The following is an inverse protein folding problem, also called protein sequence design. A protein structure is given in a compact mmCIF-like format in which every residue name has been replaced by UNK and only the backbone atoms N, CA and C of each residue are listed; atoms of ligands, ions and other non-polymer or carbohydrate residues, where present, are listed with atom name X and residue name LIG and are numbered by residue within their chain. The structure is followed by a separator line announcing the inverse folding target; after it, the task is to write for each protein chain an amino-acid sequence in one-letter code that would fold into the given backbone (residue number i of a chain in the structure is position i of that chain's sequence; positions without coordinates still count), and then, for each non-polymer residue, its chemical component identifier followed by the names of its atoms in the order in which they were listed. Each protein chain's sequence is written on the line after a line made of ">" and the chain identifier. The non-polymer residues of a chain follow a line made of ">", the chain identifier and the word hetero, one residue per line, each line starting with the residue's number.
data_IF_439406787465
#
_entry.id   IF_439406787465
#
_cell.length_a   1.000
_cell.length_b   1.000
_cell.length_c   1.000
_cell.angle_alpha   90.00
_cell.angle_beta   90.00
_cell.angle_gamma   90.00
#
_symmetry.space_group_name_H-M   'P 1'
#
loop_
_entity.id
_entity.type
_entity.pdbx_description
1 polymer ?
#
# COMPACT_ATOMS: atom_id res chain seq x y z
N UNK A 1 10.26 12.68 -22.35
CA UNK A 1 9.58 12.17 -22.47
C UNK A 1 10.44 10.38 -21.92
N UNK A 2 9.66 9.67 -21.07
CA UNK A 2 10.13 8.38 -20.87
C UNK A 2 9.22 7.11 -21.70
N UNK A 3 9.93 6.40 -22.31
CA UNK A 3 9.17 5.20 -22.91
C UNK A 3 9.32 4.12 -22.09
N UNK A 4 7.74 3.44 -21.71
CA UNK A 4 7.72 2.50 -20.84
C UNK A 4 7.29 1.03 -21.91
N UNK A 5 8.11 0.04 -22.08
CA UNK A 5 7.79 -0.85 -23.12
C UNK A 5 6.72 -1.53 -22.08
N UNK A 6 5.56 -1.74 -22.88
CA UNK A 6 4.69 -2.52 -22.27
C UNK A 6 4.96 -4.22 -21.90
N UNK A 7 6.05 -4.51 -22.19
CA UNK A 7 6.05 -6.30 -22.32
C UNK A 7 7.15 -6.29 -20.69
N UNK A 8 6.69 -6.78 -19.85
CA UNK A 8 7.46 -7.55 -18.73
C UNK A 8 7.72 -8.56 -18.92
N UNK A 9 8.95 -8.62 -18.66
CA UNK A 9 9.77 -10.10 -19.23
C UNK A 9 9.32 -10.54 -18.13
N UNK A 10 8.36 -12.38 -18.12
CA UNK A 10 8.04 -12.76 -17.67
C UNK A 10 8.88 -13.82 -16.42
N UNK A 11 9.93 -13.86 -16.77
CA UNK A 11 11.16 -14.51 -16.51
C UNK A 11 11.34 -13.82 -15.46
N UNK A 12 11.85 -12.41 -15.18
CA UNK A 12 12.28 -11.36 -14.11
C UNK A 12 11.57 -10.56 -13.70
N UNK A 13 10.15 -10.60 -13.93
CA UNK A 13 9.08 -10.04 -13.70
C UNK A 13 9.59 -8.40 -12.99
N UNK A 14 10.42 -8.06 -14.34
CA UNK A 14 11.06 -6.57 -14.24
C UNK A 14 10.58 -5.90 -15.71
N UNK A 15 10.36 -4.75 -15.51
CA UNK A 15 9.58 -4.23 -16.88
C UNK A 15 11.31 -2.90 -16.99
N UNK A 16 11.33 -2.88 -18.27
CA UNK A 16 12.30 -1.96 -18.92
C UNK A 16 12.01 -0.78 -19.08
N UNK A 17 12.31 0.26 -18.47
CA UNK A 17 11.90 1.73 -18.56
C UNK A 17 13.11 2.34 -18.84
N UNK A 18 12.79 3.73 -19.54
CA UNK A 18 14.05 4.28 -20.67
C UNK A 18 13.72 5.72 -19.99
N UNK A 19 14.73 6.33 -19.54
CA UNK A 19 14.70 7.60 -18.90
C UNK A 19 15.32 8.76 -19.91
N UNK A 20 15.11 9.50 -20.41
CA UNK A 20 15.88 10.41 -21.10
C UNK A 20 16.15 11.44 -19.63
N UNK A 21 17.97 11.51 -19.74
CA UNK A 21 18.60 12.60 -19.00
C UNK A 21 18.62 14.11 -19.34
N UNK A 22 18.22 15.00 -18.95
CA UNK A 22 18.40 16.45 -19.54
C UNK A 22 19.75 17.03 -18.61
N UNK A 23 20.03 17.58 -19.77
CA UNK A 23 21.25 18.81 -18.64
C UNK A 23 22.48 18.26 -18.00
N UNK A 24 22.67 16.59 -18.66
CA UNK A 24 23.71 15.73 -18.05
C UNK A 24 25.14 16.01 -19.16
N UNK A 25 25.94 16.82 -18.60
CA UNK A 25 26.76 17.56 -19.10
C UNK A 25 28.54 16.46 -18.56
N UNK A 26 28.94 15.83 -19.03
CA UNK A 26 30.11 15.18 -18.72
C UNK A 26 30.56 14.33 -17.72
N UNK A 27 29.62 14.09 -16.82
CA UNK A 27 29.53 13.03 -15.31
C UNK A 27 28.80 11.84 -15.36
N UNK A 28 28.12 11.55 -16.64
CA UNK A 28 27.28 10.25 -16.68
C UNK A 28 28.17 8.99 -17.29
N UNK A 29 28.86 8.30 -17.89
CA UNK A 29 30.09 7.35 -18.79
C UNK A 29 29.11 5.88 -18.77
N UNK A 30 28.62 5.72 -19.90
CA UNK A 30 28.97 4.15 -20.10
C UNK A 30 28.87 3.59 -19.47
N UNK A 31 28.42 2.33 -18.63
CA UNK A 31 28.48 1.25 -18.02
C UNK A 31 28.44 1.70 -15.82
N UNK A 32 28.17 3.21 -15.63
CA UNK A 32 27.60 3.63 -14.41
C UNK A 32 26.33 3.10 -13.92
N UNK A 33 26.35 2.98 -12.57
CA UNK A 33 24.82 2.71 -11.86
C UNK A 33 23.92 4.12 -11.69
N UNK A 34 23.05 4.03 -11.33
CA UNK A 34 22.01 5.14 -11.32
C UNK A 34 21.01 4.34 -10.27
N UNK A 35 20.51 5.40 -9.18
CA UNK A 35 19.26 5.03 -8.46
C UNK A 35 18.26 5.90 -9.20
N UNK A 36 17.30 5.82 -9.17
CA UNK A 36 15.99 6.83 -9.52
C UNK A 36 14.91 6.26 -8.20
N UNK A 37 14.48 7.42 -7.59
CA UNK A 37 13.54 7.55 -7.06
C UNK A 37 11.68 7.66 -7.77
N UNK A 38 11.07 6.75 -8.10
CA UNK A 38 9.94 6.71 -8.72
C UNK A 38 9.07 7.20 -7.67
N UNK A 39 8.10 8.98 -8.02
CA UNK A 39 7.49 9.19 -6.97
C UNK A 39 5.87 8.53 -7.13
N UNK A 40 5.55 7.77 -6.79
CA UNK A 40 4.00 7.10 -6.77
C UNK A 40 3.06 7.96 -6.40
N UNK A 41 2.49 8.48 -7.34
CA UNK A 41 0.72 9.29 -6.71
C UNK A 41 0.45 8.92 -5.88
N UNK A 42 0.43 10.31 -4.65
CA UNK A 42 -0.14 10.01 -3.27
C UNK A 42 -1.68 9.68 -4.19
N UNK A 43 -2.38 8.49 -3.51
CA UNK A 43 -3.94 7.85 -3.70
C UNK A 43 -4.25 8.12 -2.09
N UNK A 44 -5.52 9.14 -2.01
CA UNK A 44 -6.32 8.67 -0.74
C UNK A 44 -6.56 7.11 -0.03
N UNK A 45 -6.34 6.59 0.75
CA UNK A 45 -6.50 5.31 1.62
C UNK A 45 -6.47 5.58 3.02
N UNK A 46 -7.34 4.36 3.20
CA UNK A 46 -8.21 4.29 4.48
C UNK A 46 -6.99 3.71 5.55
N UNK A 47 -6.99 4.32 6.44
CA UNK A 47 -5.41 3.90 7.51
C UNK A 47 -6.75 3.43 8.71
N UNK A 48 -6.33 2.36 9.61
CA UNK A 48 -6.37 1.92 10.66
C UNK A 48 -5.36 1.61 11.97
N UNK A 49 -5.28 1.37 13.24
CA UNK A 49 -4.38 1.08 13.65
C UNK A 49 -3.46 -0.28 14.22
N UNK A 50 -2.81 -0.73 13.90
CA UNK A 50 -2.66 -2.12 13.76
C UNK A 50 -3.14 -2.73 14.62
N UNK A 51 -3.57 -2.62 15.71
CA UNK A 51 -3.88 -3.12 17.33
C UNK A 51 -5.32 -3.12 16.86
N UNK A 52 -6.08 -2.54 15.52
CA UNK A 52 -7.71 -2.28 15.46
C UNK A 52 -7.60 -3.75 14.48
N UNK A 53 -6.68 -4.58 14.01
CA UNK A 53 -7.03 -5.45 13.16
C UNK A 53 -6.70 -6.81 13.61
N UNK A 54 -8.04 -7.70 13.95
CA UNK A 54 -7.83 -8.97 14.02
C UNK A 54 -7.45 -9.68 13.27
N UNK A 55 -6.47 -11.00 13.17
CA UNK A 55 -6.22 -12.03 12.58
C UNK A 55 -7.10 -13.21 12.55
N UNK A 56 -7.52 -14.09 11.67
CA UNK A 56 -7.94 -15.64 12.08
C UNK A 56 -8.07 -16.08 10.95
N UNK A 57 -6.73 -17.05 10.97
CA UNK A 57 -6.15 -17.86 9.77
C UNK A 57 -5.67 -16.92 8.80
N UNK A 58 -5.81 -16.92 7.71
CA UNK A 58 -5.74 -15.71 6.66
C UNK A 58 -6.98 -14.40 6.33
N UNK A 59 -7.33 -14.47 7.40
CA UNK A 59 -8.48 -13.25 7.34
C UNK A 59 -8.38 -12.57 8.06
N UNK A 60 -8.47 -11.11 7.71
CA UNK A 60 -8.40 -10.04 8.64
C UNK A 60 -9.42 -9.42 8.89
N UNK A 61 -9.98 -8.77 10.11
CA UNK A 61 -11.05 -8.30 10.39
C UNK A 61 -11.18 -6.98 11.37
N UNK A 62 -11.88 -6.46 11.09
CA UNK A 62 -11.90 -5.11 12.45
C UNK A 62 -13.54 -4.99 12.84
N UNK A 63 -13.05 -4.54 13.94
CA UNK A 63 -14.65 -3.90 14.93
C UNK A 63 -14.99 -2.58 14.35
N UNK A 64 -16.11 -2.50 13.86
CA UNK A 64 -16.72 -1.29 13.70
C UNK A 64 -17.91 -0.96 14.34
N UNK A 65 -18.52 0.24 14.89
CA UNK A 65 -18.88 0.67 15.63
C UNK A 65 -20.11 1.15 14.78
N UNK A 66 -21.06 0.51 14.89
CA UNK A 66 -23.08 1.10 14.55
C UNK A 66 -24.08 1.02 15.85
N UNK A 67 -24.68 2.35 15.56
CA UNK A 67 -25.75 1.91 16.55
C UNK A 67 -25.85 1.53 18.65
N UNK A 68 -23.71 2.39 18.54
CA UNK A 68 -23.55 1.63 19.81
C UNK A 68 -22.88 0.11 20.00
N UNK A 69 -23.05 -0.39 18.60
CA UNK A 69 -22.69 -2.09 18.95
C UNK A 69 -21.33 -2.04 18.13
N UNK A 70 -20.48 -2.89 18.16
CA UNK A 70 -19.34 -3.56 17.42
C UNK A 70 -19.66 -4.40 16.54
N UNK A 71 -19.26 -4.28 15.35
CA UNK A 71 -20.05 -5.23 14.86
C UNK A 71 -18.61 -5.17 13.48
N UNK A 72 -18.51 -7.03 13.80
CA UNK A 72 -17.12 -7.36 12.88
C UNK A 72 -17.36 -7.29 11.40
N UNK A 73 -16.45 -7.00 11.10
CA UNK A 73 -16.35 -6.62 9.29
C UNK A 73 -15.09 -7.12 8.98
N UNK A 74 -15.46 -7.91 7.93
CA UNK A 74 -13.71 -8.12 6.69
C UNK A 74 -13.25 -6.98 6.46
N UNK A 75 -11.92 -7.21 6.41
CA UNK A 75 -11.56 -6.14 5.49
C UNK A 75 -10.40 -6.59 4.56
N UNK A 76 -9.76 -6.06 3.29
CA UNK A 76 -8.28 -6.63 3.31
C UNK A 76 -7.63 -5.26 3.53
N UNK A 77 -7.00 -6.04 3.90
CA UNK A 77 -5.12 -5.16 4.26
C UNK A 77 -4.60 -4.95 2.91
N UNK A 78 -3.71 -3.72 3.12
CA UNK A 78 -2.47 -3.13 2.20
C UNK A 78 -1.50 -3.31 3.10
N UNK A 79 -0.21 -2.65 2.70
CA UNK A 79 1.05 -2.20 3.28
C UNK A 79 0.94 -1.66 4.66
N UNK A 80 1.60 -1.56 5.63
CA UNK A 80 1.66 -0.81 6.66
C UNK A 80 2.49 0.04 7.15
N UNK A 81 2.27 1.14 7.29
CA UNK A 81 2.83 3.05 7.33
C UNK A 81 2.72 2.71 8.67
N UNK A 82 3.99 3.19 9.48
CA UNK A 82 4.50 2.98 10.96
C UNK A 82 3.89 2.28 11.68
N UNK A 83 2.82 2.67 12.53
CA UNK A 83 1.51 2.13 13.55
C UNK A 83 0.37 1.99 12.50
N UNK A 84 0.35 2.10 11.96
CA UNK A 84 -0.94 2.11 10.87
C UNK A 84 -0.79 1.04 9.84
N UNK A 85 -2.13 0.23 9.53
CA UNK A 85 -2.09 -0.56 8.47
C UNK A 85 -3.47 -0.20 7.33
N UNK A 86 -2.66 0.16 6.23
CA UNK A 86 -3.95 0.83 4.90
C UNK A 86 -4.91 -0.59 5.15
N UNK A 87 -6.11 -0.18 4.45
CA UNK A 87 -7.66 -1.07 4.31
C UNK A 87 -7.37 -0.57 3.21
N UNK A 88 -7.40 -1.37 2.43
CA UNK A 88 -7.71 -1.62 0.88
C UNK A 88 -9.44 -1.61 0.49
N UNK A 89 -9.76 -2.41 1.47
CA UNK A 89 -11.57 -2.97 1.05
C UNK A 89 -12.51 -2.92 2.54
N UNK A 90 -13.52 -2.97 2.41
CA UNK A 90 -14.47 -2.81 4.06
C UNK A 90 -14.20 -2.28 4.64
N UNK A 91 -13.88 -0.87 4.39
CA UNK A 91 -14.27 0.22 5.57
C UNK A 91 -14.51 1.13 4.58
N UNK A 92 -14.74 2.18 4.79
CA UNK A 92 -15.27 4.03 3.99
C UNK A 92 -14.83 4.80 5.16
N UNK A 93 -14.31 5.68 4.57
CA UNK A 93 -13.44 7.00 5.13
C UNK A 93 -14.64 7.46 6.66
N UNK A 94 -14.32 7.80 7.76
CA UNK A 94 -15.65 7.84 8.50
C UNK A 94 -16.18 7.00 9.32
N UNK A 95 -15.67 5.56 8.96
CA UNK A 95 -15.98 4.41 9.78
C UNK A 95 -15.21 4.77 11.01
N UNK A 96 -16.04 4.49 12.26
CA UNK A 96 -15.89 4.75 13.82
C UNK A 96 -15.14 2.71 14.28
N UNK A 97 -13.98 2.61 14.08
CA UNK A 97 -13.54 1.04 14.61
C UNK A 97 -12.81 0.97 16.24
N UNK A 98 -13.08 0.07 16.24
CA UNK A 98 -12.44 0.04 17.77
C UNK A 98 -10.99 -0.84 17.60
N UNK A 99 -10.32 0.32 18.56
CA UNK A 99 -8.87 0.67 18.45
C UNK A 99 -8.23 -0.56 19.06
N UNK A 100 -8.99 -1.27 19.98
CA UNK A 100 -8.54 -2.73 20.23
C UNK A 100 -9.85 -3.74 20.12
N UNK A 101 -9.68 -4.92 19.31
CA UNK A 101 -11.09 -5.70 19.03
C UNK A 101 -11.00 -6.73 20.23
N UNK A 102 -12.38 -7.31 21.07
CA UNK A 102 -12.92 -7.81 22.55
C UNK A 102 -12.95 -9.03 21.55
N UNK A 103 -11.97 -9.93 21.80
CA UNK A 103 -12.07 -11.75 21.72
C UNK A 103 -13.36 -12.06 22.15
N UNK A 104 -14.52 -12.49 20.86
CA UNK A 104 -15.26 -13.65 21.81
C UNK A 104 -15.05 -14.47 21.49
N UNK A 105 -14.44 -15.31 22.84
CA UNK A 105 -13.82 -16.66 23.23
C UNK A 105 -14.93 -17.72 22.80
#
# INVERSE_FOLDING_TARGET
>A
VAEIVSEVDAASRTQLVKVHLEGVEGDVLPGTFGRLWVAAESREAVFVPASAVARIGQLAFVQVVRDGRALRRLVKTGPATGDRIEILSGLRAGDVVLANPIQEG
#
